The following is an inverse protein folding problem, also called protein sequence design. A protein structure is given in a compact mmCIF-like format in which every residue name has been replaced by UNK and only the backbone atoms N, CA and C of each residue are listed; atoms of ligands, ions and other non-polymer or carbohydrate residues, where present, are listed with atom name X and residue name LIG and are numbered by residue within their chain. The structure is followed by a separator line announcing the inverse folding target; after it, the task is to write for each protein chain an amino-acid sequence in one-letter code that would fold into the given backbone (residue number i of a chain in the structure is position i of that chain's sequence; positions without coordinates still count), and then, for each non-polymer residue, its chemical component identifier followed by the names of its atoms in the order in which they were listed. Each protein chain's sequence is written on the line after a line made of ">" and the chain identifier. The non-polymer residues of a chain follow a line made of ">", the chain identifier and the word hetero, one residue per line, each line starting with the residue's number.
data_IF_685775257632
#
_entry.id   IF_685775257632
#
_cell.length_a   1.000
_cell.length_b   1.000
_cell.length_c   1.000
_cell.angle_alpha   90.00
_cell.angle_beta   90.00
_cell.angle_gamma   90.00
#
_symmetry.space_group_name_H-M   'P 1'
#
loop_
_entity.id
_entity.type
_entity.pdbx_description
1 polymer ?
#
# COMPACT_ATOMS: atom_id res chain seq x y z
N UNK A 1 7.42 7.29 -7.82
CA UNK A 1 5.84 7.87 -6.94
C UNK A 1 6.54 9.06 -6.30
N UNK A 2 5.69 10.64 -6.95
CA UNK A 2 5.56 11.66 -6.63
C UNK A 2 5.12 11.42 -4.82
N UNK A 3 5.36 12.42 -4.06
CA UNK A 3 4.87 12.47 -2.51
C UNK A 3 3.03 12.76 -2.47
N UNK A 4 2.79 13.92 -4.10
CA UNK A 4 1.41 13.77 -4.31
C UNK A 4 1.15 12.82 -4.35
N UNK A 5 1.28 11.59 -5.58
CA UNK A 5 0.58 10.80 -6.06
C UNK A 5 0.39 9.75 -4.80
N UNK A 6 1.36 10.17 -3.57
CA UNK A 6 1.64 9.41 -2.21
C UNK A 6 0.67 9.46 -1.62
N UNK A 7 0.16 11.24 -0.96
CA UNK A 7 -1.23 11.68 -0.61
C UNK A 7 -2.23 11.09 -1.21
N UNK A 8 -2.67 11.23 -2.64
CA UNK A 8 -3.33 10.86 -2.82
C UNK A 8 -3.94 9.45 -2.88
N UNK A 9 -3.21 8.52 -2.95
CA UNK A 9 -3.40 6.68 -2.87
C UNK A 9 -3.56 6.47 -1.10
N UNK A 10 -3.02 7.55 -0.21
CA UNK A 10 -3.62 7.23 0.81
C UNK A 10 -4.94 7.44 1.17
N UNK A 11 -5.07 8.76 0.82
CA UNK A 11 -7.04 9.77 0.81
C UNK A 11 -7.93 8.64 0.43
N UNK A 12 -7.71 7.96 -0.47
CA UNK A 12 -8.55 6.89 -1.63
C UNK A 12 -8.64 5.82 -0.93
N UNK A 13 -7.35 5.33 -0.13
CA UNK A 13 -7.72 4.04 0.49
C UNK A 13 -8.29 4.50 1.81
N UNK A 14 -8.33 5.53 2.16
CA UNK A 14 -8.98 6.60 3.78
C UNK A 14 -7.96 5.76 4.66
N UNK A 15 -6.45 5.58 4.67
CA UNK A 15 -5.18 5.38 5.09
C UNK A 15 -4.50 6.89 6.06
N UNK A 16 -4.80 7.18 7.14
CA UNK A 16 -3.76 7.93 7.75
C UNK A 16 -2.39 7.51 7.74
N UNK A 17 -1.25 8.34 8.07
CA UNK A 17 0.52 7.52 8.29
C UNK A 17 0.63 6.42 9.05
N UNK A 18 0.00 6.75 10.15
CA UNK A 18 0.07 5.65 11.37
C UNK A 18 -0.68 4.62 10.45
N UNK A 19 -1.41 4.14 9.83
CA UNK A 19 -1.86 3.12 9.51
C UNK A 19 -0.93 2.44 8.58
N UNK A 20 -0.26 3.26 7.58
CA UNK A 20 0.40 2.68 6.40
C UNK A 20 1.84 2.09 7.13
N UNK A 21 2.20 2.93 8.63
CA UNK A 21 3.64 2.62 9.33
C UNK A 21 2.93 1.43 9.88
N UNK A 22 2.43 1.35 10.56
CA UNK A 22 1.75 -0.14 11.45
C UNK A 22 1.58 -1.32 10.07
N UNK A 23 0.94 -0.99 8.91
CA UNK A 23 0.76 -1.81 7.91
C UNK A 23 2.44 -2.25 7.35
N UNK A 24 3.40 -1.63 7.12
CA UNK A 24 4.75 -1.41 6.76
C UNK A 24 5.82 -1.81 8.32
N UNK A 25 5.04 -2.08 9.35
CA UNK A 25 5.91 -2.33 10.27
C UNK A 25 7.05 -1.46 10.43
N UNK A 26 6.82 -0.38 10.53
CA UNK A 26 8.07 0.58 10.05
C UNK A 26 7.55 1.75 11.24
N UNK A 27 9.11 2.81 11.40
CA UNK A 27 8.52 4.02 11.71
C UNK A 27 8.03 5.20 11.42
N UNK A 28 7.40 5.70 12.30
CA UNK A 28 6.08 7.16 11.64
C UNK A 28 6.78 7.78 10.98
N UNK A 29 8.28 8.21 11.32
CA UNK A 29 9.31 8.95 11.06
C UNK A 29 9.28 8.97 9.42
N UNK A 30 9.12 7.23 9.07
CA UNK A 30 10.15 6.80 7.55
C UNK A 30 8.53 7.92 6.64
N UNK A 31 7.29 7.16 7.55
CA UNK A 31 5.96 7.53 6.88
C UNK A 31 5.99 8.66 6.68
N UNK A 32 5.95 9.74 7.54
CA UNK A 32 6.35 11.12 7.03
C UNK A 32 7.17 11.79 6.05
N UNK A 33 8.25 11.49 6.25
CA UNK A 33 9.24 11.35 5.55
C UNK A 33 8.47 11.23 3.84
N UNK A 34 8.37 10.33 3.43
CA UNK A 34 7.77 10.15 2.43
C UNK A 34 6.91 10.87 2.18
N UNK A 35 5.88 11.13 2.92
CA UNK A 35 4.33 12.41 2.89
C UNK A 35 5.31 13.77 2.63
N UNK A 36 6.77 13.95 3.17
CA UNK A 36 6.77 15.53 2.70
C UNK A 36 7.29 15.62 1.46
N UNK A 37 7.97 14.29 1.13
CA UNK A 37 8.61 14.10 0.00
C UNK A 37 10.47 14.14 0.42
N UNK A 38 10.39 14.30 1.88
CA UNK A 38 11.86 14.41 2.36
C UNK A 38 12.77 13.14 2.05
N UNK A 39 12.33 11.57 1.24
CA UNK A 39 12.14 10.48 1.36
C UNK A 39 11.76 9.87 0.04
N UNK A 40 12.73 8.97 -0.46
CA UNK A 40 12.16 8.53 -1.88
C UNK A 40 11.01 7.48 -1.43
N UNK A 41 9.79 7.56 -2.06
CA UNK A 41 9.22 6.22 -1.83
C UNK A 41 9.50 5.04 -2.52
N UNK A 42 10.08 4.13 -1.94
CA UNK A 42 10.53 2.77 -2.55
C UNK A 42 9.54 2.32 -3.82
N UNK A 43 10.04 1.90 -5.17
CA UNK A 43 9.47 1.16 -6.09
C UNK A 43 8.00 0.29 -6.34
N UNK A 44 8.65 -0.24 -5.07
CA UNK A 44 8.16 -2.08 -5.00
C UNK A 44 6.26 -1.10 -3.29
N UNK A 45 6.75 -0.38 -3.02
CA UNK A 45 5.82 0.27 -1.79
C UNK A 45 5.05 1.21 -2.56
N UNK A 46 5.45 1.79 -3.82
CA UNK A 46 4.58 2.37 -4.80
C UNK A 46 3.68 1.59 -5.77
N UNK A 47 4.34 0.37 -6.02
CA UNK A 47 3.62 -0.33 -6.95
C UNK A 47 1.81 -1.06 -6.17
N UNK A 48 2.51 -1.67 -5.06
CA UNK A 48 1.63 -2.06 -4.06
C UNK A 48 0.30 -1.25 -3.75
N UNK A 49 0.64 0.30 -3.43
CA UNK A 49 -0.04 1.00 -2.62
C UNK A 49 -0.79 1.71 -4.26
N UNK A 50 -0.46 1.70 -5.71
CA UNK A 50 -1.34 1.92 -6.65
C UNK A 50 -2.04 0.41 -6.72
N UNK A 51 -1.72 -0.47 -6.49
CA UNK A 51 -2.61 -2.08 -6.74
C UNK A 51 -4.10 -1.80 -5.84
N UNK A 52 -3.22 -1.36 -4.81
CA UNK A 52 -4.59 -1.47 -3.67
C UNK A 52 -5.74 -0.66 -3.54
N UNK A 53 -5.05 1.06 -4.55
CA UNK A 53 -5.78 1.81 -4.69
C UNK A 53 -6.75 1.63 -5.78
N UNK A 54 -6.60 0.66 -6.45
CA UNK A 54 -7.03 -0.25 -7.92
C UNK A 54 -8.31 -1.00 -7.54
N UNK A 55 -7.77 -2.10 -6.66
CA UNK A 55 -8.65 -2.94 -5.56
C UNK A 55 -8.87 -3.00 -4.50
N UNK A 56 -9.55 -1.68 -3.83
CA UNK A 56 -9.22 -2.17 -2.20
C UNK A 56 -10.19 -3.36 -1.63
N UNK A 57 -11.09 -4.00 -2.34
CA UNK A 57 -11.94 -5.29 -2.06
C UNK A 57 -10.99 -6.91 -2.75
N UNK A 58 -9.87 -6.59 -3.52
CA UNK A 58 -9.35 -7.89 -4.33
C UNK A 58 -8.59 -8.49 -3.60
N UNK A 59 -7.86 -8.23 -2.91
CA UNK A 59 -6.90 -9.07 -1.24
C UNK A 59 -7.73 -10.38 -1.25
N UNK A 60 -8.98 -10.96 -1.30
CA UNK A 60 -9.39 -12.03 -0.76
C UNK A 60 -9.56 -13.09 -2.06
N UNK A 61 -9.55 -12.86 -3.12
CA UNK A 61 -9.38 -13.36 -4.51
C UNK A 61 -8.18 -14.24 -4.62
N UNK A 62 -6.95 -14.27 -4.10
CA UNK A 62 -5.66 -15.23 -4.34
C UNK A 62 -5.36 -16.12 -3.67
N UNK A 63 -6.33 -16.56 -2.69
CA UNK A 63 -6.51 -17.65 -1.81
C UNK A 63 -7.18 -18.92 -2.24
N UNK A 64 -7.84 -18.58 -3.59
CA UNK A 64 -8.76 -19.61 -3.87
C UNK A 64 -7.91 -20.92 -4.90
N UNK A 65 -6.91 -20.66 -4.43
CA UNK A 65 -6.15 -22.01 -5.25
C UNK A 65 -5.78 -23.07 -4.14
N UNK A 66 -7.30 -23.44 -3.33
CA UNK A 66 -7.29 -24.39 -2.74
C UNK A 66 -7.99 -25.85 -3.89
N UNK A 67 -6.74 -26.91 -4.08
CA UNK A 67 -7.12 -27.64 -4.71
C UNK A 67 -8.29 -28.08 -5.98
N UNK A 68 -8.58 -28.03 -7.01
CA UNK A 68 -9.09 -29.15 -8.18
C UNK A 68 -7.99 -30.28 -7.92
N UNK A 69 -8.74 -30.70 -6.51
CA UNK A 69 -8.96 -32.64 -6.87
C UNK A 69 -9.68 -32.72 -8.04
N UNK A 70 -8.87 -33.27 -9.22
CA UNK A 70 -9.34 -33.52 -10.54
C UNK A 70 -8.53 -35.37 -10.57
N UNK A 71 -8.87 -36.40 -10.16
CA UNK A 71 -8.83 -37.40 -10.06
C UNK A 71 -9.47 -38.28 -9.17
#
# INVERSE_FOLDING_TARGET
>A
MTSEEFRLCLHKLRWSLSDLAEVLQCDLSVVEAMNRGDAKVPPLLAVWLRLLRKNPLGVVQLIAYTGKESG
#
